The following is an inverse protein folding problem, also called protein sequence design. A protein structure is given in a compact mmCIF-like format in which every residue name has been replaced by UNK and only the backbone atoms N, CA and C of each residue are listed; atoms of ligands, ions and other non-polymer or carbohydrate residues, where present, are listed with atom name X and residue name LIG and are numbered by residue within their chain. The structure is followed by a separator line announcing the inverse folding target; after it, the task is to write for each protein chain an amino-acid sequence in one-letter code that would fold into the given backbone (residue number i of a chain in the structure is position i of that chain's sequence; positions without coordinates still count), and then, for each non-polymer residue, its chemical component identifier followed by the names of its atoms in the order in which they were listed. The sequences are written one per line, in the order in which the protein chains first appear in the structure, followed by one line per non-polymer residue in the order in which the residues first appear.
data_IF_597903930716
#
_entry.id   IF_597903930716
#
_cell.length_a   1.000
_cell.length_b   1.000
_cell.length_c   1.000
_cell.angle_alpha   90.00
_cell.angle_beta   90.00
_cell.angle_gamma   90.00
#
_symmetry.space_group_name_H-M   'P 1'
#
loop_
_entity.id
_entity.type
_entity.pdbx_description
1 polymer ?
#
# COMPACT_ATOMS: atom_id res chain seq x y z
N UNK A 1 17.79 52.79 -9.47
CA UNK A 1 18.56 51.35 -9.18
C UNK A 1 17.89 50.89 -7.71
N UNK A 2 17.05 49.85 -8.08
CA UNK A 2 16.83 48.93 -7.02
C UNK A 2 16.20 47.51 -7.13
N UNK A 3 16.41 46.89 -8.31
CA UNK A 3 16.22 45.97 -8.98
C UNK A 3 15.82 44.43 -7.91
N UNK A 4 14.60 43.81 -7.80
CA UNK A 4 14.22 42.30 -7.85
C UNK A 4 15.14 41.99 -6.31
N UNK A 5 14.27 41.65 -5.38
CA UNK A 5 13.95 40.82 -3.88
C UNK A 5 13.52 40.06 -3.39
N UNK A 6 12.51 39.21 -4.99
CA UNK A 6 11.87 38.14 -5.12
C UNK A 6 13.00 36.64 -5.54
N UNK A 7 13.62 36.29 -4.33
CA UNK A 7 14.11 34.95 -4.25
C UNK A 7 13.27 34.10 -4.93
N UNK A 8 14.15 33.09 -5.98
CA UNK A 8 13.31 32.21 -7.05
C UNK A 8 13.39 30.88 -5.62
N UNK A 9 12.45 30.48 -4.65
CA UNK A 9 12.56 29.27 -4.25
C UNK A 9 13.19 28.47 -4.72
N UNK A 10 13.96 27.62 -5.11
CA UNK A 10 15.04 26.61 -5.95
C UNK A 10 13.80 24.97 -5.57
N UNK A 11 13.37 25.01 -6.77
CA UNK A 11 12.61 23.68 -6.18
C UNK A 11 13.46 22.50 -6.00
N UNK A 12 13.17 21.54 -5.03
CA UNK A 12 13.95 20.65 -5.06
C UNK A 12 14.67 19.46 -5.78
N UNK A 13 15.72 19.98 -5.80
CA UNK A 13 16.64 18.48 -6.85
C UNK A 13 16.50 17.61 -6.62
N UNK A 14 15.42 17.01 -5.51
CA UNK A 14 15.06 15.87 -5.73
C UNK A 14 14.85 14.63 -6.77
N UNK A 15 15.29 13.09 -6.77
CA UNK A 15 14.42 12.51 -7.16
C UNK A 15 12.76 12.98 -7.56
N UNK A 16 12.14 12.63 -8.58
CA UNK A 16 10.85 12.91 -9.09
C UNK A 16 10.13 11.60 -8.15
N UNK A 17 9.46 11.70 -7.42
CA UNK A 17 7.86 10.75 -7.04
C UNK A 17 7.38 9.65 -8.45
N UNK A 18 7.30 8.71 -8.28
CA UNK A 18 6.95 8.16 -9.59
C UNK A 18 5.17 8.52 -9.79
N UNK A 19 4.58 8.04 -11.23
CA UNK A 19 3.30 8.56 -11.14
C UNK A 19 2.94 7.49 -12.46
N UNK A 20 1.76 7.98 -12.41
CA UNK A 20 0.88 6.07 -13.31
C UNK A 20 -0.66 6.86 -13.32
N UNK A 21 -1.15 6.70 -14.30
CA UNK A 21 -2.95 6.60 -14.13
C UNK A 21 -2.98 8.35 -14.42
N UNK A 22 -2.27 9.36 -14.00
CA UNK A 22 -2.25 10.74 -13.85
C UNK A 22 -2.19 10.63 -11.68
N UNK A 23 -2.19 9.82 -11.14
CA UNK A 23 -1.82 9.82 -9.93
C UNK A 23 0.01 10.10 -9.60
N UNK A 24 -0.10 11.07 -8.94
CA UNK A 24 1.06 11.89 -8.34
C UNK A 24 1.07 12.22 -6.86
N UNK A 25 2.20 12.18 -6.62
CA UNK A 25 2.43 13.39 -4.97
C UNK A 25 1.49 14.48 -5.37
N UNK A 26 1.08 14.86 -4.14
CA UNK A 26 -0.11 15.92 -4.32
C UNK A 26 -1.41 15.86 -5.33
N UNK A 27 -1.18 15.23 -6.07
CA UNK A 27 -2.23 14.94 -6.98
C UNK A 27 -3.81 14.51 -5.94
N UNK A 28 -4.97 14.15 -6.64
CA UNK A 28 -5.88 13.12 -5.64
C UNK A 28 -7.05 12.64 -6.90
N UNK A 29 -7.48 12.17 -5.83
CA UNK A 29 -8.63 11.08 -7.06
C UNK A 29 -10.23 10.92 -6.11
N UNK A 30 -11.09 10.61 -6.49
CA UNK A 30 -11.91 9.93 -6.04
C UNK A 30 -12.72 8.72 -6.03
N UNK A 31 -13.60 8.32 -5.51
CA UNK A 31 -14.26 6.96 -5.36
C UNK A 31 -15.50 6.70 -6.05
N UNK A 32 -16.13 6.31 -6.79
CA UNK A 32 -17.56 5.81 -6.84
C UNK A 32 -18.27 5.76 -5.27
N UNK A 33 -19.58 6.72 -5.13
CA UNK A 33 -20.20 6.55 -3.54
C UNK A 33 -21.26 5.71 -3.86
N UNK A 34 -21.33 5.06 -5.04
CA UNK A 34 -22.41 4.29 -4.98
C UNK A 34 -22.06 2.53 -4.99
N UNK A 35 -20.65 2.65 -5.54
CA UNK A 35 -20.60 1.32 -5.39
C UNK A 35 -19.69 1.40 -4.16
N UNK A 36 -18.89 2.37 -3.27
CA UNK A 36 -18.49 1.74 -1.52
C UNK A 36 -19.63 1.90 -1.05
N UNK A 37 -20.90 1.83 -1.16
CA UNK A 37 -21.94 2.31 -0.22
C UNK A 37 -22.87 0.54 -0.14
N UNK A 38 -22.46 0.37 -1.78
CA UNK A 38 -22.85 -1.03 -2.40
C UNK A 38 -21.85 -2.34 -1.59
N UNK A 39 -20.52 -1.98 -1.31
CA UNK A 39 -19.48 -2.84 -0.98
C UNK A 39 -19.53 -2.81 0.70
N UNK A 40 -18.83 -1.52 1.29
CA UNK A 40 -18.67 -1.58 2.72
C UNK A 40 -19.47 -1.76 3.37
N UNK A 41 -20.49 -2.32 3.58
CA UNK A 41 -21.44 -3.54 4.39
C UNK A 41 -20.67 -4.95 4.71
N UNK A 42 -20.28 -5.39 3.31
CA UNK A 42 -19.75 -6.66 3.66
C UNK A 42 -18.32 -6.09 3.43
N UNK A 43 -17.24 -5.28 3.78
CA UNK A 43 -16.11 -5.06 4.15
C UNK A 43 -15.65 -5.20 5.72
N UNK A 44 -14.52 -5.37 5.85
CA UNK A 44 -14.00 -4.91 7.26
C UNK A 44 -13.66 -3.38 7.18
N UNK A 45 -13.37 -2.67 5.84
CA UNK A 45 -13.46 -1.39 5.78
C UNK A 45 -14.81 -0.50 6.02
N UNK A 46 -14.77 0.27 6.83
CA UNK A 46 -15.62 1.34 6.76
C UNK A 46 -15.79 2.53 6.75
N UNK A 47 -16.58 3.62 6.29
CA UNK A 47 -16.73 5.15 6.16
C UNK A 47 -15.13 5.52 4.92
N UNK A 48 -15.16 4.94 4.44
CA UNK A 48 -13.96 5.38 3.20
C UNK A 48 -14.23 6.43 2.52
N UNK A 49 -13.18 7.05 2.67
CA UNK A 49 -13.30 8.28 2.34
C UNK A 49 -13.56 8.86 0.99
N UNK A 50 -14.71 9.28 0.26
CA UNK A 50 -15.02 9.64 -1.17
C UNK A 50 -13.62 10.17 -1.69
N UNK A 51 -13.21 11.38 -1.28
CA UNK A 51 -12.22 12.00 -1.94
C UNK A 51 -10.92 11.50 -1.18
N UNK A 52 -9.77 11.31 -1.77
CA UNK A 52 -8.84 10.83 -1.70
C UNK A 52 -7.38 12.00 -1.91
N UNK A 53 -6.85 12.46 -1.16
CA UNK A 53 -5.49 13.63 -1.39
C UNK A 53 -4.25 12.62 -1.14
N UNK A 54 -3.21 12.60 -2.22
CA UNK A 54 -2.10 11.67 -1.80
C UNK A 54 -0.97 12.30 -1.47
N UNK A 55 -0.87 11.77 -0.10
CA UNK A 55 0.04 12.83 0.65
C UNK A 55 1.83 12.28 0.57
N UNK A 56 1.92 10.55 -0.01
CA UNK A 56 3.22 10.08 -0.03
C UNK A 56 3.21 9.34 -1.40
N UNK A 57 4.24 8.65 -1.82
CA UNK A 57 4.26 7.88 -3.00
C UNK A 57 5.23 6.84 -2.61
N UNK A 58 4.99 5.41 -2.23
CA UNK A 58 5.75 4.11 -2.61
C UNK A 58 5.66 3.81 -3.89
N UNK A 59 7.15 3.23 -3.68
CA UNK A 59 7.73 2.05 -4.90
C UNK A 59 8.27 1.06 -4.83
N UNK A 60 7.90 -0.24 -4.70
CA UNK A 60 8.01 -1.32 -4.17
C UNK A 60 8.48 -1.99 -5.79
N UNK A 61 9.83 -2.33 -6.71
CA UNK A 61 10.14 -3.58 -7.14
C UNK A 61 9.77 -4.80 -6.54
N UNK A 62 9.06 -5.82 -7.56
CA UNK A 62 9.16 -7.14 -7.49
C UNK A 62 10.38 -8.21 -7.68
N UNK A 63 10.55 -9.01 -7.16
CA UNK A 63 11.94 -10.24 -8.13
C UNK A 63 11.46 -10.44 -9.44
N UNK A 64 10.03 -11.01 -9.70
CA UNK A 64 9.71 -11.11 -10.30
C UNK A 64 9.39 -10.27 -11.74
N UNK A 65 10.07 -9.00 -11.60
CA UNK A 65 9.73 -7.85 -12.74
C UNK A 65 8.87 -7.30 -12.69
N UNK A 66 8.04 -7.19 -11.69
CA UNK A 66 6.63 -6.01 -11.50
C UNK A 66 7.33 -5.18 -10.66
N UNK A 67 6.50 -4.40 -10.03
CA UNK A 67 6.57 -2.58 -9.41
C UNK A 67 5.02 -2.81 -8.58
N UNK A 68 5.02 -2.28 -7.29
CA UNK A 68 4.05 -1.86 -6.58
C UNK A 68 4.69 -0.33 -6.61
N UNK A 69 3.13 0.76 -6.86
CA UNK A 69 3.48 1.95 -6.46
C UNK A 69 1.82 2.06 -5.80
N UNK A 70 2.43 3.14 -4.77
CA UNK A 70 1.16 3.18 -3.42
C UNK A 70 1.18 4.32 -3.21
N UNK A 71 -0.09 5.12 -3.35
CA UNK A 71 -0.37 6.39 -3.31
C UNK A 71 -0.79 6.16 -1.85
N UNK A 72 -0.50 6.67 -0.83
CA UNK A 72 -0.69 6.96 0.84
C UNK A 72 -1.37 8.42 0.98
N UNK A 73 -2.72 8.16 1.17
CA UNK A 73 -3.89 9.61 1.06
C UNK A 73 -4.33 9.62 2.72
N UNK A 74 -4.53 11.25 2.78
CA UNK A 74 -5.14 11.46 3.87
C UNK A 74 -6.22 10.58 4.68
N UNK A 75 -6.56 9.69 4.18
CA UNK A 75 -7.80 8.42 4.85
C UNK A 75 -7.05 7.52 5.23
N UNK A 76 -5.95 7.31 6.02
CA UNK A 76 -5.13 6.10 6.61
C UNK A 76 -5.62 5.09 5.62
N UNK A 77 -5.29 5.29 4.02
CA UNK A 77 -5.34 4.23 2.88
C UNK A 77 -4.08 4.50 2.45
N UNK A 78 -4.48 3.81 1.21
CA UNK A 78 -3.65 3.36 0.06
C UNK A 78 -4.19 3.14 -1.36
N UNK A 79 -4.16 3.36 -2.32
CA UNK A 79 -4.05 3.18 -3.47
C UNK A 79 -3.07 2.24 -4.20
N UNK A 80 -3.17 0.97 -4.44
CA UNK A 80 -1.94 0.36 -4.96
C UNK A 80 -2.28 -0.44 -6.13
N UNK A 81 -0.91 0.01 -7.18
CA UNK A 81 -1.01 0.03 -8.43
C UNK A 81 0.38 -1.07 -8.87
N UNK A 82 -0.04 -2.35 -9.35
CA UNK A 82 0.31 -3.38 -9.55
C UNK A 82 1.22 -3.31 -11.00
N UNK A 83 2.16 -3.17 -11.12
CA UNK A 83 2.84 -3.25 -12.73
C UNK A 83 3.62 -4.25 -13.13
N UNK A 84 3.56 -4.96 -14.28
CA UNK A 84 4.35 -5.68 -14.81
C UNK A 84 4.50 -5.56 -16.61
N UNK A 85 5.93 -5.34 -16.51
CA UNK A 85 6.71 -5.09 -17.79
C UNK A 85 7.26 -3.52 -18.11
N UNK A 86 6.74 -2.86 -17.08
CA UNK A 86 7.34 -1.26 -17.02
C UNK A 86 6.44 -0.57 -16.42
N UNK A 87 6.68 0.31 -16.29
CA UNK A 87 5.94 1.74 -15.40
C UNK A 87 4.86 2.70 -16.20
N UNK A 88 4.26 1.84 -17.44
CA UNK A 88 3.30 2.89 -18.00
C UNK A 88 1.52 2.10 -17.83
N UNK A 89 1.12 2.83 -18.06
CA UNK A 89 -0.26 2.59 -18.29
C UNK A 89 -1.32 0.78 -18.80
N UNK A 90 -0.18 0.98 -20.06
CA UNK A 90 -0.23 -0.57 -20.47
C UNK A 90 -0.17 -1.77 -19.96
N UNK A 91 0.88 -1.51 -18.63
CA UNK A 91 1.67 -2.34 -17.96
C UNK A 91 0.84 -2.65 -16.44
N UNK A 92 -0.44 -1.98 -16.21
CA UNK A 92 -0.96 -2.35 -15.15
C UNK A 92 -1.83 -3.54 -15.50
N UNK A 93 -1.49 -4.00 -14.14
CA UNK A 93 -2.43 -5.53 -14.21
C UNK A 93 -3.56 -5.92 -13.04
N UNK A 94 -3.69 -4.78 -11.83
CA UNK A 94 -4.48 -4.97 -11.19
C UNK A 94 -4.19 -3.82 -10.02
N UNK A 95 -5.20 -2.77 -9.19
CA UNK A 95 -5.13 -1.61 -8.28
C UNK A 95 -6.27 -2.14 -7.63
N UNK A 96 -5.57 -1.88 -6.41
CA UNK A 96 -6.16 -2.24 -5.21
C UNK A 96 -6.56 -0.79 -4.20
N UNK A 97 -7.61 -0.61 -3.62
CA UNK A 97 -7.73 -0.01 -2.31
C UNK A 97 -7.49 0.19 -1.05
N UNK A 98 -6.65 0.37 0.08
CA UNK A 98 -6.39 -0.54 1.30
C UNK A 98 -6.51 0.85 1.91
N UNK A 99 -7.03 0.26 3.17
CA UNK A 99 -7.12 0.92 4.76
C UNK A 99 -6.19 0.60 5.54
N UNK A 100 -5.40 1.05 6.56
CA UNK A 100 -4.83 0.55 7.60
C UNK A 100 -5.69 0.05 8.69
N UNK A 101 -5.64 -1.72 9.00
CA UNK A 101 -6.51 -1.83 10.33
C UNK A 101 -5.80 -2.00 11.49
N UNK A 102 -4.43 -2.48 11.70
CA UNK A 102 -3.78 -2.22 12.84
C UNK A 102 -2.09 -2.02 12.66
N UNK A 103 -1.26 -1.47 13.36
CA UNK A 103 -0.45 -1.38 13.61
C UNK A 103 0.19 -1.81 15.10
N UNK A 104 0.80 -2.65 14.95
CA UNK A 104 1.50 -3.25 15.94
C UNK A 104 3.05 -2.98 16.53
N UNK A 105 3.42 -2.36 17.33
CA UNK A 105 5.29 -2.39 17.40
C UNK A 105 5.66 -3.79 17.96
N UNK A 106 7.11 -3.64 17.33
CA UNK A 106 7.60 -4.83 17.82
C UNK A 106 9.09 -4.56 18.11
N UNK A 107 8.84 -4.88 19.81
CA UNK A 107 10.01 -4.31 20.55
C UNK A 107 10.98 -4.91 20.84
N UNK A 108 11.37 -6.03 20.33
CA UNK A 108 12.80 -6.87 20.73
C UNK A 108 13.14 -7.94 18.94
N UNK A 109 14.18 -7.68 19.18
CA UNK A 109 14.67 -9.29 17.61
C UNK A 109 13.84 -10.71 18.19
N UNK A 110 13.52 -11.09 19.18
CA UNK A 110 13.09 -11.96 19.43
C UNK A 110 11.94 -12.28 19.09
N UNK A 111 10.41 -10.98 19.25
CA UNK A 111 9.79 -10.65 18.70
C UNK A 111 9.56 -10.85 17.18
N UNK A 112 10.46 -10.11 16.51
CA UNK A 112 10.51 -9.87 15.00
C UNK A 112 10.87 -11.03 14.32
N UNK A 113 11.98 -11.96 15.11
CA UNK A 113 12.20 -13.29 14.65
C UNK A 113 10.87 -14.23 14.57
N UNK A 114 9.97 -14.42 15.45
CA UNK A 114 8.59 -14.41 15.48
C UNK A 114 7.58 -14.34 14.51
N UNK A 115 7.51 -13.32 15.00
CA UNK A 115 6.70 -12.39 13.53
C UNK A 115 6.99 -13.09 12.06
N UNK A 116 8.06 -12.79 11.49
CA UNK A 116 8.69 -13.25 10.69
C UNK A 116 8.49 -14.57 10.32
N UNK A 117 8.37 -15.91 11.34
CA UNK A 117 8.24 -17.40 11.25
C UNK A 117 6.95 -17.50 10.97
N UNK A 118 6.33 -16.80 12.02
CA UNK A 118 4.78 -17.51 12.21
C UNK A 118 3.49 -16.60 12.43
N UNK A 119 3.83 -15.23 12.47
CA UNK A 119 2.81 -14.41 12.15
C UNK A 119 2.07 -13.79 11.01
N UNK A 120 2.69 -13.62 9.71
CA UNK A 120 3.04 -12.76 8.86
C UNK A 120 2.33 -13.96 7.56
N UNK A 121 2.74 -15.14 7.63
CA UNK A 121 2.49 -16.28 6.70
C UNK A 121 2.20 -17.73 7.44
N UNK A 122 0.38 -17.22 7.55
CA UNK A 122 -0.63 -18.74 8.21
C UNK A 122 -0.92 -18.87 6.60
N UNK A 123 -1.31 -20.74 6.82
CA UNK A 123 -2.55 -20.83 5.82
C UNK A 123 -3.94 -20.34 5.61
N UNK A 124 -4.45 -19.42 7.03
CA UNK A 124 -5.49 -18.74 7.04
C UNK A 124 -5.44 -17.77 8.12
N UNK A 125 -6.17 -16.31 7.82
CA UNK A 125 -6.10 -15.35 9.49
C UNK A 125 -7.18 -15.04 9.39
N UNK A 126 -7.35 -14.84 11.03
CA UNK A 126 -8.92 -14.49 11.29
C UNK A 126 -8.91 -12.91 11.85
N UNK A 127 -9.96 -12.10 10.84
CA UNK A 127 -10.30 -11.06 11.23
C UNK A 127 -11.63 -10.18 11.36
N UNK A 128 -11.80 -9.53 12.06
CA UNK A 128 -13.56 -9.40 12.54
C UNK A 128 -14.71 -10.96 12.72
N UNK A 129 -14.01 -11.80 12.98
CA UNK A 129 -15.31 -13.07 12.70
C UNK A 129 -14.82 -13.78 11.39
N UNK A 130 -14.28 -12.92 10.41
CA UNK A 130 -13.77 -13.16 9.31
C UNK A 130 -12.68 -14.13 9.05
N UNK A 131 -12.69 -15.44 7.93
CA UNK A 131 -11.46 -16.37 7.49
C UNK A 131 -10.82 -16.10 6.51
N UNK A 132 -9.73 -15.71 6.12
CA UNK A 132 -9.22 -15.32 4.71
C UNK A 132 -8.28 -16.05 4.70
N UNK A 133 -7.69 -16.42 2.98
CA UNK A 133 -7.12 -17.28 2.96
C UNK A 133 -5.92 -17.16 2.24
N UNK A 134 -4.88 -17.68 2.61
CA UNK A 134 -3.35 -17.48 1.39
C UNK A 134 -3.58 -17.39 0.33
N UNK A 135 -3.21 -16.35 -0.39
CA UNK A 135 -3.04 -16.40 -1.97
C UNK A 135 -2.09 -16.99 -2.28
N UNK A 136 -0.73 -16.09 -1.91
CA UNK A 136 0.45 -16.49 -2.65
C UNK A 136 0.83 -18.18 -1.80
N UNK A 137 0.69 -19.56 -2.58
CA UNK A 137 1.30 -20.31 -2.14
C UNK A 137 2.30 -20.80 -2.67
N UNK A 138 3.79 -21.53 -2.31
CA UNK A 138 4.61 -22.43 -2.84
C UNK A 138 4.12 -24.00 -2.95
N UNK A 139 5.05 -24.65 -3.23
CA UNK A 139 5.35 -25.80 -3.19
C UNK A 139 5.79 -26.66 -1.79
N UNK A 140 4.09 -27.23 -0.63
CA UNK A 140 4.62 -27.68 0.28
C UNK A 140 3.39 -27.18 1.24
N UNK A 141 3.25 -27.21 2.66
CA UNK A 141 2.72 -26.13 3.73
C UNK A 141 3.16 -24.75 3.81
N UNK A 142 4.48 -24.95 4.02
CA UNK A 142 5.12 -23.24 4.32
C UNK A 142 5.38 -22.49 3.25
N UNK A 143 4.80 -21.29 3.00
CA UNK A 143 5.07 -20.37 1.73
C UNK A 143 5.31 -18.79 2.84
N UNK A 144 6.58 -18.85 2.50
CA UNK A 144 7.96 -17.06 2.89
C UNK A 144 6.58 -16.00 2.29
N UNK A 145 6.94 -15.40 3.25
CA UNK A 145 6.32 -14.17 2.82
C UNK A 145 7.04 -13.48 1.99
N UNK A 146 6.35 -12.70 0.85
CA UNK A 146 7.58 -11.91 0.01
C UNK A 146 7.86 -10.34 0.75
N UNK A 147 9.22 -11.01 0.43
CA UNK A 147 9.91 -9.50 0.55
C UNK A 147 10.13 -8.36 -0.34
N UNK A 148 9.78 -7.19 0.22
CA UNK A 148 10.33 -5.54 -0.60
C UNK A 148 10.86 -4.81 -0.07
N UNK A 149 11.68 -3.88 -0.96
CA UNK A 149 12.01 -2.57 -0.22
C UNK A 149 11.23 -1.30 -0.87
N UNK A 150 10.39 -0.60 -0.46
CA UNK A 150 9.73 0.05 -0.56
C UNK A 150 10.59 1.52 -0.56
N UNK A 151 10.71 2.19 -1.80
CA UNK A 151 11.14 3.74 -1.56
C UNK A 151 9.82 4.60 -1.42
N UNK A 152 9.77 5.93 -0.21
CA UNK A 152 8.61 6.32 -0.12
C UNK A 152 9.21 7.70 -0.52
N UNK A 153 8.42 8.41 -0.97
CA UNK A 153 8.65 9.94 -1.09
C UNK A 153 7.30 11.05 -1.23
N UNK A 154 7.87 11.72 -0.22
CA UNK A 154 7.01 12.97 0.78
C UNK A 154 6.33 13.65 0.22
N UNK A 155 6.05 15.21 0.41
CA UNK A 155 5.61 16.37 -0.07
C UNK A 155 6.80 17.09 0.24
N UNK A 156 7.04 17.47 2.01
CA UNK A 156 8.33 17.82 1.55
C UNK A 156 9.42 17.60 1.60
N UNK A 157 10.02 16.53 0.25
CA UNK A 157 10.81 16.21 -0.39
C UNK A 157 11.90 15.13 0.34
N UNK A 158 11.16 14.97 1.32
CA UNK A 158 12.10 13.48 2.13
C UNK A 158 11.62 12.71 1.27
N UNK A 159 12.94 11.05 1.33
CA UNK A 159 12.94 10.07 1.33
C UNK A 159 13.17 8.90 2.04
N UNK A 160 12.67 8.12 2.26
CA UNK A 160 12.96 7.02 2.97
C UNK A 160 12.44 5.80 2.39
N UNK A 161 13.33 4.46 3.22
CA UNK A 161 12.96 3.18 3.01
C UNK A 161 12.68 2.08 3.83
N UNK A 162 11.45 1.48 3.29
CA UNK A 162 10.91 0.35 4.53
C UNK A 162 11.12 -1.24 3.59
N UNK A 163 11.94 -1.98 4.57
CA UNK A 163 11.89 -3.72 4.33
C UNK A 163 10.48 -4.03 5.12
N UNK A 164 9.74 -4.63 3.70
CA UNK A 164 8.46 -5.25 4.05
C UNK A 164 8.56 -6.87 4.01
N UNK A 165 7.95 -7.43 4.73
CA UNK A 165 7.73 -8.75 4.49
C UNK A 165 6.50 -9.03 4.54
N UNK A 166 5.72 -9.32 3.34
CA UNK A 166 4.06 -9.52 3.04
C UNK A 166 3.52 -11.34 2.78
N UNK A 167 2.80 -11.10 3.29
CA UNK A 167 1.44 -11.85 2.76
C UNK A 167 -0.29 -11.63 2.64
N UNK A 168 -0.44 -12.07 1.25
CA UNK A 168 -1.67 -11.88 0.55
C UNK A 168 -3.01 -13.06 0.83
N UNK A 169 -4.10 -12.36 1.74
CA UNK A 169 -5.19 -12.97 1.68
C UNK A 169 -5.99 -12.97 1.75
N UNK A 170 -7.21 -13.98 0.98
CA UNK A 170 -8.66 -13.09 0.57
C UNK A 170 -9.94 -13.92 0.61
N UNK A 171 -10.88 -13.29 1.02
CA UNK A 171 -11.77 -14.05 1.26
C UNK A 171 -13.33 -13.56 0.13
N UNK A 172 -13.86 -14.18 -0.19
CA UNK A 172 -15.00 -14.00 -0.89
C UNK A 172 -16.06 -12.92 -0.18
N UNK A 173 -16.43 -12.10 -0.89
CA UNK A 173 -17.99 -11.63 -0.74
C UNK A 173 -19.13 -11.22 -1.77
N UNK A 174 -19.72 -10.83 -1.48
CA UNK A 174 -21.07 -10.95 -2.88
C UNK A 174 -20.48 -10.08 -3.92
N UNK A 175 -21.11 -10.84 -5.35
CA UNK A 175 -20.77 -10.71 -6.53
C UNK A 175 -19.27 -11.04 -7.32
N UNK A 176 -19.01 -12.33 -7.27
CA UNK A 176 -18.02 -12.37 -7.29
C UNK A 176 -16.42 -11.80 -7.43
N UNK A 177 -16.60 -10.90 -6.16
CA UNK A 177 -15.45 -10.13 -5.49
C UNK A 177 -15.19 -10.51 -3.94
N UNK A 178 -13.97 -10.13 -4.55
CA UNK A 178 -13.17 -10.59 -2.73
C UNK A 178 -12.48 -9.01 -2.43
N UNK A 179 -12.75 -9.85 -0.49
CA UNK A 179 -12.19 -8.61 0.55
C UNK A 179 -10.37 -9.34 0.12
N UNK A 180 -9.35 -8.19 0.41
CA UNK A 180 -8.49 -8.72 0.46
C UNK A 180 -7.88 -8.30 1.94
N UNK A 181 -6.84 -8.85 2.15
CA UNK A 181 -6.25 -8.32 3.96
C UNK A 181 -4.50 -9.12 3.71
N UNK A 182 -3.88 -7.86 4.05
CA UNK A 182 -2.35 -8.14 3.75
C UNK A 182 -2.03 -7.93 5.11
N UNK A 183 -0.61 -8.57 5.69
CA UNK A 183 -0.02 -8.78 6.48
C UNK A 183 0.90 -8.25 6.21
N UNK A 184 1.77 -7.70 6.78
CA UNK A 184 3.07 -6.70 6.30
C UNK A 184 4.14 -6.64 7.83
N UNK A 185 5.29 -7.53 7.90
CA UNK A 185 6.18 -6.99 8.73
C UNK A 185 7.09 -5.88 8.13
N UNK A 186 6.68 -5.28 9.07
CA UNK A 186 8.09 -4.31 8.72
C UNK A 186 8.97 -3.31 9.38
N UNK A 187 10.29 -3.20 8.17
CA UNK A 187 11.55 -2.62 9.21
C UNK A 187 12.18 -1.81 8.72
N UNK A 188 12.27 -0.27 9.48
CA UNK A 188 13.32 0.62 8.89
C UNK A 188 14.29 0.85 10.08
N UNK A 189 15.75 1.17 9.63
CA UNK A 189 16.28 1.07 10.24
C UNK A 189 16.99 2.85 10.12
N UNK A 190 16.87 3.55 11.67
CA UNK A 190 16.88 4.69 12.44
C UNK A 190 18.07 4.69 12.87
N UNK A 191 19.48 5.28 12.73
CA UNK A 191 20.43 5.25 12.74
C UNK A 191 21.00 3.93 13.18
N UNK A 192 20.90 3.28 14.34
CA UNK A 192 21.77 1.94 14.80
C UNK A 192 20.64 1.05 15.68
N UNK A 193 19.18 1.55 15.05
CA UNK A 193 18.25 0.66 15.66
C UNK A 193 17.44 0.41 14.77
N UNK A 194 16.44 -0.84 14.60
CA UNK A 194 15.33 -1.23 13.70
C UNK A 194 14.17 -0.61 14.38
N UNK A 195 13.66 0.08 13.87
CA UNK A 195 12.15 0.48 13.96
C UNK A 195 11.29 -0.85 13.02
N UNK A 196 10.57 -1.72 13.87
CA UNK A 196 9.91 -2.64 13.56
C UNK A 196 8.25 -2.61 13.85
N UNK A 197 7.39 -2.59 12.85
CA UNK A 197 5.88 -3.45 13.32
C UNK A 197 5.45 -4.41 12.81
N UNK A 198 4.29 -5.27 13.06
CA UNK A 198 3.34 -5.56 11.76
C UNK A 198 2.22 -4.71 11.87
N UNK A 199 2.03 -4.56 10.50
CA UNK A 199 0.86 -4.18 9.70
C UNK A 199 0.06 -4.52 9.45
N UNK A 200 -1.55 -4.51 9.70
CA UNK A 200 -2.24 -5.42 8.77
C UNK A 200 -3.16 -4.67 8.18
N UNK A 201 -3.54 -4.39 6.95
CA UNK A 201 -4.27 -3.79 5.86
C UNK A 201 -5.44 -4.62 5.63
N UNK A 202 -6.69 -4.09 5.23
CA UNK A 202 -7.93 -4.77 4.35
C UNK A 202 -7.92 -3.42 3.01
N UNK A 203 -8.21 -4.43 2.07
CA UNK A 203 -8.64 -4.20 0.90
C UNK A 203 -9.47 -4.50 -0.03
N UNK A 204 -10.08 -3.59 -0.88
CA UNK A 204 -10.80 -4.00 -1.86
C UNK A 204 -10.28 -4.05 -3.50
N UNK A 205 -10.54 -4.17 -4.51
CA UNK A 205 -10.16 -4.05 -5.87
C UNK A 205 -11.18 -2.95 -6.57
N UNK A 206 -10.01 -2.13 -7.63
CA UNK A 206 -10.59 -0.91 -8.27
C UNK A 206 -10.43 -1.31 -9.04
N UNK A 207 -11.98 -1.34 -9.97
CA UNK A 207 -11.70 -1.20 -11.55
C UNK A 207 -12.07 0.77 -11.96
N UNK A 208 -11.07 0.92 -13.47
CA UNK A 208 -11.52 1.86 -14.02
C UNK A 208 -12.58 2.61 -13.68
N UNK A 209 -14.10 1.82 -13.49
CA UNK A 209 -15.10 3.11 -13.44
C UNK A 209 -15.76 3.55 -12.17
N UNK A 210 -14.57 2.76 -11.13
CA UNK A 210 -14.71 3.03 -9.30
C UNK A 210 -14.02 4.31 -9.29
N UNK A 211 -12.85 4.96 -10.15
CA UNK A 211 -12.24 5.70 -10.07
C UNK A 211 -12.10 6.87 -10.33
N UNK A 212 -12.29 8.06 -10.39
CA UNK A 212 -11.87 9.61 -11.13
C UNK A 212 -10.53 10.09 -10.70
N UNK A 213 -9.41 10.43 -11.27
CA UNK A 213 -8.63 11.17 -11.22
C UNK A 213 -8.37 12.38 -11.75
N UNK A 214 -8.39 13.33 -10.52
CA UNK A 214 -8.44 14.92 -10.41
C UNK A 214 -6.86 15.20 -10.89
N UNK A 215 -6.53 15.27 -11.99
CA UNK A 215 -5.33 15.95 -12.57
C UNK A 215 -4.96 17.40 -12.28
#
# INVERSE_FOLDING_TARGET
MFSKLFGKSKKPSGPKAPEVMGLYLGGSFELDDLKLRLLEPELTISQAARSQLIQAVGQAPLDTGGTLLRFYTDDDAFLQVVLDGGLSENHITDVKLWHFYETKTIGSDAQWKECLASLISQPTYQLEGHTYTRVWNAVGNDSPPVAVTETTYEEDGDISTTDQFMMLYERPVSGDRTESLLIAGEEKIVGNNADRCLVISTGFDIQPADITING
#
